data_IF_663259283462
#
_entry.id   IF_663259283462
#
_cell.length_a   1.000
_cell.length_b   1.000
_cell.length_c   1.000
_cell.angle_alpha   90.00
_cell.angle_beta   90.00
_cell.angle_gamma   90.00
#
_symmetry.space_group_name_H-M   'P 1'
#
loop_
_entity.id
_entity.type
_entity.pdbx_description
1 polymer ?
#
# COMPACT_ATOMS: atom_id res chain seq x y z
N UNK A 1 -10.01 8.64 -39.05
CA UNK A 1 -10.68 7.78 -37.87
C UNK A 1 -10.25 8.49 -36.65
N UNK A 2 -10.62 9.38 -35.57
CA UNK A 2 -10.18 9.44 -34.28
C UNK A 2 -9.94 8.48 -33.16
N UNK A 3 -9.06 8.51 -32.63
CA UNK A 3 -9.51 7.16 -31.26
C UNK A 3 -10.19 8.19 -30.03
N UNK A 4 -11.17 7.26 -29.42
CA UNK A 4 -11.75 8.38 -28.44
C UNK A 4 -10.47 8.01 -27.58
N UNK A 5 -10.12 9.79 -26.54
CA UNK A 5 -9.54 10.02 -25.50
C UNK A 5 -10.56 9.15 -24.64
N UNK A 6 -9.09 8.47 -24.14
CA UNK A 6 -8.84 7.49 -22.89
C UNK A 6 -9.96 8.70 -21.50
N UNK A 7 -10.95 7.69 -21.41
CA UNK A 7 -11.48 8.17 -19.74
C UNK A 7 -9.97 8.35 -19.07
N UNK A 8 -10.27 9.82 -18.43
CA UNK A 8 -8.94 9.93 -17.15
C UNK A 8 -9.80 9.24 -15.69
N UNK A 9 -9.04 8.82 -15.00
CA UNK A 9 -9.50 8.64 -14.05
C UNK A 9 -9.28 9.44 -12.66
N UNK A 10 -10.01 9.36 -11.49
CA UNK A 10 -10.01 9.45 -10.28
C UNK A 10 -8.72 8.93 -9.92
N UNK A 11 -8.21 9.93 -8.88
CA UNK A 11 -7.07 9.44 -8.11
C UNK A 11 -7.97 8.02 -7.15
N UNK A 12 -9.17 8.57 -6.52
CA UNK A 12 -9.62 7.14 -6.15
C UNK A 12 -10.60 6.13 -6.72
N UNK A 13 -10.72 6.61 -7.73
CA UNK A 13 -10.76 5.33 -8.77
C UNK A 13 -9.14 4.58 -9.05
N UNK A 14 -8.28 4.85 -9.77
CA UNK A 14 -6.95 4.41 -9.85
C UNK A 14 -6.97 3.59 -8.36
N UNK A 15 -7.03 3.92 -7.02
CA UNK A 15 -6.37 3.49 -6.04
C UNK A 15 -7.49 2.23 -6.08
N UNK A 16 -8.59 2.54 -5.71
CA UNK A 16 -9.20 1.62 -5.61
C UNK A 16 -9.04 0.15 -6.87
N UNK A 17 -8.92 0.32 -7.86
CA UNK A 17 -8.69 -0.43 -8.99
C UNK A 17 -7.30 -1.37 -8.46
N UNK A 18 -6.63 -0.52 -8.18
CA UNK A 18 -5.19 -1.08 -7.50
C UNK A 18 -5.44 -1.95 -6.36
N UNK A 19 -6.21 -1.80 -5.42
CA UNK A 19 -6.34 -2.42 -4.48
C UNK A 19 -7.21 -3.75 -4.57
N UNK A 20 -8.47 -3.85 -5.17
CA UNK A 20 -9.28 -4.53 -5.69
C UNK A 20 -8.37 -5.22 -6.75
N UNK A 21 -7.48 -5.22 -7.41
CA UNK A 21 -6.69 -5.64 -8.57
C UNK A 21 -6.07 -7.15 -6.99
N UNK A 22 -4.71 -6.67 -6.11
CA UNK A 22 -3.99 -7.38 -5.13
C UNK A 22 -5.10 -8.31 -4.42
N UNK A 23 -6.21 -7.83 -4.21
CA UNK A 23 -7.03 -8.28 -3.04
C UNK A 23 -7.63 -9.49 -3.34
N UNK A 24 -8.18 -9.60 -4.88
CA UNK A 24 -8.35 -10.39 -5.84
C UNK A 24 -7.89 -11.68 -6.15
N UNK A 25 -6.48 -11.48 -5.80
CA UNK A 25 -5.18 -12.17 -5.96
C UNK A 25 -4.67 -12.44 -4.27
N UNK A 26 -4.80 -12.66 -3.14
CA UNK A 26 -5.27 -13.13 -2.35
C UNK A 26 -3.93 -12.19 -1.70
N UNK A 27 -4.04 -10.87 -1.91
CA UNK A 27 -3.13 -10.07 -0.76
C UNK A 27 -4.28 -9.43 0.40
N UNK A 28 -3.58 -9.51 1.29
CA UNK A 28 -4.54 -8.76 2.61
C UNK A 28 -4.90 -6.79 1.90
N UNK A 29 -5.76 -6.63 2.27
CA UNK A 29 -6.14 -5.18 2.00
C UNK A 29 -5.41 -4.65 3.14
N UNK A 30 -4.33 -3.56 3.47
CA UNK A 30 -4.29 -3.11 4.72
C UNK A 30 -4.34 -1.21 4.75
N UNK A 31 -4.64 -1.00 6.01
CA UNK A 31 -4.45 0.74 5.75
C UNK A 31 -3.12 1.31 5.34
N UNK A 32 -2.98 2.30 5.21
CA UNK A 32 -1.97 3.34 4.78
C UNK A 32 -1.65 3.72 6.42
N UNK A 33 0.18 3.47 6.61
CA UNK A 33 0.24 4.04 7.96
C UNK A 33 0.30 5.16 8.00
N UNK A 34 0.66 5.86 9.58
CA UNK A 34 0.54 7.03 9.77
C UNK A 34 1.79 8.28 8.70
N UNK A 35 1.94 8.74 8.36
CA UNK A 35 2.97 9.90 7.85
C UNK A 35 3.90 10.01 8.71
N UNK A 36 4.04 10.04 10.34
CA UNK A 36 5.17 10.03 11.15
C UNK A 36 5.25 8.78 11.79
N UNK A 37 6.14 8.09 11.72
CA UNK A 37 6.59 6.49 11.39
C UNK A 37 6.85 6.63 13.88
N UNK A 38 5.99 5.78 13.90
CA UNK A 38 6.39 5.42 15.79
C UNK A 38 7.44 4.28 15.98
N UNK A 39 7.36 3.69 15.21
CA UNK A 39 8.48 2.69 15.27
C UNK A 39 10.04 2.44 15.00
N UNK A 40 10.38 3.72 14.51
CA UNK A 40 12.01 3.78 13.84
C UNK A 40 12.29 5.40 14.02
N UNK A 41 13.32 5.26 14.61
CA UNK A 41 13.87 6.85 14.96
C UNK A 41 14.48 7.62 14.05
N UNK A 42 15.18 6.61 13.32
CA UNK A 42 15.53 6.90 11.51
C UNK A 42 14.93 7.48 10.78
N UNK A 43 13.65 7.78 11.05
CA UNK A 43 12.84 8.11 9.41
C UNK A 43 12.60 9.31 10.55
N UNK A 44 12.23 10.80 9.31
CA UNK A 44 11.88 11.81 9.94
C UNK A 44 9.77 11.42 9.32
N UNK A 45 10.01 11.01 8.02
CA UNK A 45 8.74 11.05 7.67
C UNK A 45 8.44 9.65 7.15
N UNK A 46 7.60 8.41 6.84
CA UNK A 46 6.83 7.35 5.97
C UNK A 46 7.41 7.76 4.57
N UNK A 47 8.28 7.67 4.25
CA UNK A 47 8.82 7.84 2.57
C UNK A 47 8.16 6.55 2.12
N UNK A 48 7.80 5.61 2.36
CA UNK A 48 7.79 4.17 1.30
C UNK A 48 6.33 3.46 2.38
N UNK A 49 5.57 2.86 1.35
CA UNK A 49 4.71 1.53 1.84
C UNK A 49 5.25 0.27 2.46
N UNK A 50 6.83 0.37 2.19
CA UNK A 50 7.17 -0.92 3.06
C UNK A 50 7.40 -0.76 4.28
N UNK A 51 7.48 0.53 4.83
CA UNK A 51 8.34 1.15 6.25
C UNK A 51 7.37 0.67 6.94
N UNK A 52 5.85 0.10 7.08
CA UNK A 52 4.57 0.09 8.09
C UNK A 52 5.04 -2.00 8.32
N UNK A 53 6.07 -2.51 7.60
CA UNK A 53 6.28 -3.87 7.20
C UNK A 53 7.85 -4.27 7.54
N UNK A 54 8.47 -3.06 8.17
CA UNK A 54 9.89 -3.58 8.70
C UNK A 54 9.94 -3.99 9.50
N UNK A 55 9.23 -4.69 10.73
CA UNK A 55 9.39 -5.26 11.96
C UNK A 55 9.10 -6.62 10.87
N UNK A 56 8.41 -7.02 10.51
CA UNK A 56 8.08 -8.24 9.64
C UNK A 56 9.49 -9.00 8.99
N UNK A 57 9.89 -8.03 8.35
CA UNK A 57 11.35 -8.35 7.33
C UNK A 57 12.70 -8.43 8.75
N UNK A 58 12.43 -7.67 9.69
CA UNK A 58 13.69 -8.17 10.40
C UNK A 58 13.47 -9.19 11.82
N UNK A 59 12.16 -9.86 11.51
CA UNK A 59 11.99 -10.52 12.37
C UNK A 59 11.11 -10.70 13.26
N UNK A 60 11.16 -9.18 14.02
CA UNK A 60 10.22 -8.64 15.37
C UNK A 60 8.93 -8.94 15.18
N UNK A 61 8.06 -9.14 14.12
CA UNK A 61 6.73 -9.14 13.74
C UNK A 61 6.23 -9.91 13.40
N UNK A 62 5.56 -10.88 13.43
CA UNK A 62 4.51 -11.87 12.61
C UNK A 62 3.01 -11.66 12.39
N UNK A 63 2.49 -11.33 11.35
CA UNK A 63 1.39 -11.31 11.15
C UNK A 63 0.71 -12.53 10.53
N UNK A 64 -0.26 -12.79 10.37
CA UNK A 64 -1.49 -13.82 9.93
C UNK A 64 -1.74 -13.61 8.22
N UNK A 65 -0.55 -12.81 7.68
CA UNK A 65 -0.86 -12.75 6.07
C UNK A 65 0.43 -12.65 5.75
N UNK A 66 0.96 -13.27 4.33
CA UNK A 66 2.12 -13.10 3.88
C UNK A 66 2.44 -12.13 2.80
N UNK A 67 0.72 -11.72 1.98
CA UNK A 67 0.83 -10.75 0.99
C UNK A 67 0.26 -9.54 1.34
N UNK A 68 0.74 -8.57 1.22
CA UNK A 68 -0.33 -7.07 1.56
C UNK A 68 -0.82 -6.36 0.05
N UNK A 69 -1.33 -5.44 0.47
CA UNK A 69 -1.67 -4.06 -0.40
C UNK A 69 -2.13 -3.02 0.52
N UNK A 70 -1.72 -1.64 0.03
CA UNK A 70 -2.21 -0.85 0.82
C UNK A 70 -1.68 0.82 -0.33
N UNK A 71 -2.03 1.70 -0.23
CA UNK A 71 -1.73 3.24 -0.99
C UNK A 71 -1.19 4.28 0.10
N UNK A 72 0.14 3.89 0.35
CA UNK A 72 0.84 4.75 1.27
C UNK A 72 1.08 6.36 0.13
#
# INVERSE_FOLDING_TARGET
>A
MSRPAAKVQSSNEVREAFLQYFEKHGHTRVASSSLVPGNDPTLLFTNAGMVQFKDVFLGDEQRDYARATSSQ
#
